data_IF_690652247646
#
_entry.id   IF_690652247646
#
_cell.length_a   1.000
_cell.length_b   1.000
_cell.length_c   1.000
_cell.angle_alpha   90.00
_cell.angle_beta   90.00
_cell.angle_gamma   90.00
#
_symmetry.space_group_name_H-M   'P 1'
#
loop_
_entity.id
_entity.type
_entity.pdbx_description
1 polymer ?
#
# COMPACT_ATOMS: atom_id res chain seq x y z
N UNK A 1 -26.28 -8.84 -48.76
CA UNK A 1 -24.89 -9.90 -47.94
C UNK A 1 -24.32 -9.17 -46.77
N UNK A 2 -23.98 -7.69 -46.61
CA UNK A 2 -23.54 -7.43 -45.45
C UNK A 2 -23.88 -7.32 -44.50
N UNK A 3 -25.33 -7.38 -44.31
CA UNK A 3 -26.51 -7.52 -43.13
C UNK A 3 -26.30 -9.25 -42.78
N UNK A 4 -26.69 -9.99 -43.40
CA UNK A 4 -25.94 -11.10 -43.18
C UNK A 4 -24.36 -11.79 -42.41
N UNK A 5 -23.59 -11.05 -42.77
CA UNK A 5 -22.02 -10.92 -42.58
C UNK A 5 -21.66 -10.09 -41.13
N UNK A 6 -23.03 -9.78 -40.71
CA UNK A 6 -23.14 -8.69 -39.62
C UNK A 6 -23.71 -9.70 -38.51
N UNK A 7 -24.87 -10.27 -38.62
CA UNK A 7 -25.51 -11.07 -38.00
C UNK A 7 -24.66 -11.83 -37.48
N UNK A 8 -23.68 -13.15 -38.29
CA UNK A 8 -23.16 -13.65 -38.29
C UNK A 8 -21.89 -13.79 -37.12
N UNK A 9 -21.25 -12.56 -37.09
CA UNK A 9 -20.38 -11.54 -36.85
C UNK A 9 -20.66 -11.65 -34.92
N UNK A 10 -21.91 -10.89 -34.83
CA UNK A 10 -23.04 -10.67 -33.74
C UNK A 10 -23.13 -12.04 -32.95
N UNK A 11 -23.70 -12.84 -33.60
CA UNK A 11 -23.92 -14.19 -33.10
C UNK A 11 -22.60 -15.02 -32.47
N UNK A 12 -21.62 -15.18 -33.08
CA UNK A 12 -19.95 -15.67 -32.52
C UNK A 12 -19.83 -14.93 -31.65
N UNK A 13 -20.36 -13.47 -31.76
CA UNK A 13 -19.45 -12.44 -30.16
C UNK A 13 -20.03 -12.76 -29.57
N UNK A 14 -21.71 -12.88 -29.53
CA UNK A 14 -22.25 -12.90 -28.22
C UNK A 14 -22.11 -14.00 -27.09
N UNK A 15 -21.98 -15.36 -27.67
CA UNK A 15 -21.25 -16.65 -27.24
C UNK A 15 -19.79 -16.53 -26.71
N UNK A 16 -19.10 -15.45 -26.96
CA UNK A 16 -18.03 -15.26 -26.39
C UNK A 16 -17.71 -14.67 -24.99
N UNK A 17 -19.25 -13.75 -24.95
CA UNK A 17 -19.66 -12.58 -23.50
C UNK A 17 -19.83 -13.72 -22.89
N UNK A 18 -19.31 -13.59 -21.80
CA UNK A 18 -19.73 -14.58 -20.45
C UNK A 18 -20.04 -13.30 -19.27
N UNK A 19 -21.29 -12.49 -18.82
CA UNK A 19 -21.68 -11.61 -18.15
C UNK A 19 -21.66 -12.04 -16.97
N UNK A 20 -21.48 -13.28 -16.44
CA UNK A 20 -21.46 -13.86 -14.93
C UNK A 20 -19.78 -13.89 -14.67
N UNK A 21 -18.69 -13.78 -15.76
CA UNK A 21 -17.48 -13.57 -14.80
C UNK A 21 -17.26 -12.04 -15.18
N UNK A 22 -17.96 -11.14 -15.80
CA UNK A 22 -17.93 -9.92 -15.76
C UNK A 22 -18.13 -9.36 -14.00
N UNK A 23 -19.58 -9.59 -13.86
CA UNK A 23 -19.81 -9.08 -12.57
C UNK A 23 -19.41 -9.84 -11.48
N UNK A 24 -18.83 -10.84 -11.70
CA UNK A 24 -17.57 -11.77 -10.86
C UNK A 24 -16.34 -10.60 -9.86
N UNK A 25 -16.12 -9.52 -10.95
CA UNK A 25 -15.32 -9.04 -10.65
C UNK A 25 -15.44 -7.95 -10.04
N UNK A 26 -16.54 -7.41 -10.07
CA UNK A 26 -17.57 -6.90 -8.95
C UNK A 26 -17.65 -7.01 -7.88
N UNK A 27 -17.34 -8.30 -7.27
CA UNK A 27 -17.90 -9.36 -6.48
C UNK A 27 -16.59 -9.05 -5.68
N UNK A 28 -15.09 -9.58 -6.48
CA UNK A 28 -14.12 -9.39 -5.92
C UNK A 28 -13.35 -8.42 -5.25
N UNK A 29 -13.41 -7.35 -6.43
CA UNK A 29 -12.81 -6.09 -6.15
C UNK A 29 -13.03 -4.45 -6.82
N UNK A 30 -13.92 -4.18 -6.05
CA UNK A 30 -14.57 -2.85 -6.82
C UNK A 30 -13.68 -1.88 -7.60
N UNK A 31 -12.46 -1.51 -7.10
CA UNK A 31 -11.90 -0.92 -8.08
C UNK A 31 -11.45 -1.52 -9.07
N UNK A 32 -11.04 -3.14 -9.37
CA UNK A 32 -10.89 -3.59 -10.59
C UNK A 32 -12.13 -3.50 -11.45
N UNK A 33 -13.24 -3.56 -10.92
CA UNK A 33 -14.24 -4.01 -11.42
C UNK A 33 -15.15 -2.30 -12.13
N UNK A 34 -14.36 -1.17 -11.34
CA UNK A 34 -14.44 -0.28 -11.92
C UNK A 34 -13.46 0.27 -13.20
N UNK A 35 -12.39 0.28 -13.10
CA UNK A 35 -11.40 0.14 -14.49
C UNK A 35 -11.95 -0.75 -15.50
N UNK A 36 -12.50 -2.01 -14.93
CA UNK A 36 -13.10 -2.11 -16.50
C UNK A 36 -14.43 -1.86 -16.99
N UNK A 37 -15.17 -1.38 -16.72
CA UNK A 37 -16.19 -1.04 -16.55
C UNK A 37 -16.27 0.39 -17.41
N UNK A 38 -14.96 1.47 -16.88
CA UNK A 38 -14.96 2.39 -17.26
C UNK A 38 -14.06 2.20 -18.83
N UNK A 39 -13.17 1.49 -18.68
CA UNK A 39 -12.29 1.05 -20.05
C UNK A 39 -13.22 0.74 -20.98
N UNK A 40 -14.31 -0.12 -20.85
CA UNK A 40 -15.28 -0.92 -21.61
C UNK A 40 -15.94 0.58 -22.35
N UNK A 41 -16.60 1.39 -21.29
CA UNK A 41 -17.02 2.56 -21.74
C UNK A 41 -16.37 3.71 -22.85
N UNK A 42 -15.15 3.50 -22.48
CA UNK A 42 -14.46 4.31 -23.14
C UNK A 42 -14.18 3.70 -24.69
N UNK A 43 -14.23 2.45 -24.96
CA UNK A 43 -13.96 1.66 -26.15
C UNK A 43 -15.03 1.85 -26.68
N UNK A 44 -16.26 2.24 -26.09
CA UNK A 44 -17.23 2.31 -27.14
C UNK A 44 -17.46 3.63 -27.83
N UNK A 45 -17.37 4.59 -27.04
CA UNK A 45 -17.37 5.81 -26.85
C UNK A 45 -16.48 6.56 -27.88
N UNK A 46 -14.87 6.23 -27.97
CA UNK A 46 -13.81 6.06 -28.58
C UNK A 46 -13.56 5.39 -30.18
N UNK A 47 -14.69 4.67 -30.22
CA UNK A 47 -14.76 3.70 -31.34
C UNK A 47 -14.26 4.79 -32.55
N UNK A 48 -13.56 4.80 -33.93
CA UNK A 48 -12.93 3.37 -34.27
C UNK A 48 -11.30 3.59 -32.94
N UNK A 49 -11.32 4.76 -32.97
CA UNK A 49 -9.99 4.62 -32.18
C UNK A 49 -9.98 4.10 -30.39
N UNK A 50 -9.26 2.81 -30.68
CA UNK A 50 -9.51 1.90 -29.48
C UNK A 50 -8.52 2.22 -28.54
N UNK A 51 -7.09 2.54 -29.62
CA UNK A 51 -6.25 2.60 -28.43
C UNK A 51 -5.84 3.52 -27.66
N UNK A 52 -6.70 4.72 -27.69
CA UNK A 52 -7.18 5.90 -26.81
C UNK A 52 -7.65 5.13 -25.43
N UNK A 53 -8.89 4.13 -25.50
CA UNK A 53 -9.65 3.69 -24.85
C UNK A 53 -8.32 2.96 -24.06
N UNK A 54 -8.08 2.10 -24.38
CA UNK A 54 -6.99 1.33 -24.32
C UNK A 54 -5.89 1.87 -23.08
N UNK A 55 -5.27 3.01 -23.53
CA UNK A 55 -4.25 4.05 -22.70
C UNK A 55 -4.75 4.46 -21.11
N UNK A 56 -6.57 4.81 -21.56
CA UNK A 56 -7.41 5.24 -20.41
C UNK A 56 -7.15 3.91 -19.70
N UNK A 57 -7.40 2.67 -19.62
CA UNK A 57 -7.86 1.95 -19.08
C UNK A 57 -6.42 1.34 -17.98
N UNK A 58 -5.54 1.43 -19.03
CA UNK A 58 -4.10 1.04 -18.49
C UNK A 58 -3.35 2.43 -17.49
N UNK A 59 -3.84 3.35 -18.09
CA UNK A 59 -3.23 4.64 -17.23
C UNK A 59 -4.24 4.59 -15.60
N UNK A 60 -5.57 4.37 -15.70
CA UNK A 60 -6.86 4.49 -14.60
C UNK A 60 -6.09 2.90 -13.54
N UNK A 61 -5.68 2.18 -14.32
CA UNK A 61 -5.46 0.61 -13.72
C UNK A 61 -3.60 0.94 -12.75
N UNK A 62 -2.86 1.83 -13.33
CA UNK A 62 -1.55 2.01 -12.91
C UNK A 62 -1.82 2.91 -11.35
N UNK A 63 -2.93 4.12 -11.59
CA UNK A 63 -3.25 4.75 -10.76
C UNK A 63 -3.77 4.19 -9.83
N UNK A 64 -5.03 3.53 -9.63
CA UNK A 64 -5.23 2.65 -8.76
C UNK A 64 -4.46 1.81 -8.16
N UNK A 65 -4.04 1.65 -8.70
CA UNK A 65 -2.21 0.37 -8.02
C UNK A 65 -1.39 1.12 -7.29
N UNK A 66 -0.92 2.44 -7.51
CA UNK A 66 0.14 3.15 -7.20
C UNK A 66 -0.64 3.79 -5.70
N UNK A 67 -2.29 4.08 -5.88
CA UNK A 67 -2.71 4.48 -4.96
C UNK A 67 -2.51 3.58 -3.51
N UNK A 68 -3.58 2.40 -3.99
CA UNK A 68 -2.82 1.29 -2.69
C UNK A 68 -1.81 1.24 -1.99
N UNK A 69 -0.80 1.05 -3.37
CA UNK A 69 0.33 0.80 -2.78
C UNK A 69 1.28 1.90 -1.91
N UNK A 70 0.78 3.50 -2.17
CA UNK A 70 0.92 4.39 -1.18
C UNK A 70 0.48 4.38 -0.12
N UNK A 71 -0.90 4.11 0.06
CA UNK A 71 -1.40 4.04 1.32
C UNK A 71 -0.82 2.84 2.07
N UNK A 72 -0.26 2.99 3.28
CA UNK A 72 0.42 2.28 4.07
C UNK A 72 -0.26 1.86 5.10
N UNK A 73 -0.56 1.16 5.38
CA UNK A 73 -1.76 1.04 6.73
C UNK A 73 -0.85 0.99 8.06
N UNK A 74 -0.81 1.66 9.32
CA UNK A 74 -0.03 2.19 10.36
C UNK A 74 -1.09 2.08 11.52
N UNK A 75 -1.35 0.67 11.58
CA UNK A 75 -1.59 0.76 13.51
C UNK A 75 -0.93 1.31 14.40
N UNK A 76 -1.69 2.36 14.80
CA UNK A 76 -1.00 2.90 16.31
C UNK A 76 -2.11 2.81 17.24
N UNK A 77 -1.11 2.83 18.42
CA UNK A 77 -2.00 2.54 20.16
C UNK A 77 -0.85 2.73 21.21
N UNK A 78 -2.06 2.41 21.70
CA UNK A 78 -1.19 3.83 23.46
C UNK A 78 -1.86 2.46 24.64
N UNK A 79 -1.14 1.34 25.32
CA UNK A 79 -1.50 0.30 26.14
C UNK A 79 0.11 0.30 26.74
N UNK A 80 -0.41 0.16 28.35
CA UNK A 80 0.41 0.24 29.31
C UNK A 80 1.67 1.34 29.63
N UNK A 81 1.28 2.40 28.99
CA UNK A 81 2.35 4.05 29.06
C UNK A 81 2.73 3.84 27.93
N UNK A 82 2.96 3.04 27.17
CA UNK A 82 3.74 2.96 25.79
C UNK A 82 2.85 3.31 24.77
N UNK A 83 3.79 3.97 23.97
CA UNK A 83 3.23 3.95 21.82
C UNK A 83 3.40 2.94 21.31
N UNK A 84 2.44 2.36 20.83
CA UNK A 84 2.77 1.39 19.44
C UNK A 84 2.65 1.80 18.89
N UNK A 85 3.27 1.33 17.11
CA UNK A 85 3.62 1.56 15.94
C UNK A 85 3.96 0.31 15.21
N UNK A 86 3.09 -0.21 14.66
CA UNK A 86 3.07 -1.54 13.61
C UNK A 86 2.48 -1.42 11.88
N UNK A 87 3.53 -0.43 11.43
CA UNK A 87 3.97 -0.59 10.36
C UNK A 87 3.28 -2.04 9.47
N UNK A 88 2.22 -1.98 8.36
CA UNK A 88 2.11 -3.16 7.69
C UNK A 88 2.33 -3.20 6.15
N UNK A 89 3.20 -3.95 5.87
CA UNK A 89 3.16 -4.18 4.60
C UNK A 89 4.64 -3.93 3.90
N UNK A 90 4.88 -2.93 2.62
CA UNK A 90 6.30 -2.23 2.33
C UNK A 90 6.65 -1.41 2.62
N UNK A 91 7.92 -0.93 3.62
CA UNK A 91 7.89 0.58 3.93
C UNK A 91 9.02 1.08 2.94
N UNK A 92 9.14 2.33 2.33
CA UNK A 92 9.38 2.68 1.14
C UNK A 92 9.15 4.75 1.45
N UNK A 93 10.19 5.29 0.57
CA UNK A 93 10.14 6.81 1.02
C UNK A 93 8.68 7.25 0.82
N UNK A 94 7.53 6.68 -0.25
CA UNK A 94 6.67 7.21 -0.30
C UNK A 94 5.44 6.67 1.18
N UNK A 95 5.75 5.75 1.91
CA UNK A 95 5.20 5.59 3.13
C UNK A 95 5.71 5.90 4.28
N UNK A 96 6.90 6.49 4.09
CA UNK A 96 7.51 7.22 5.09
C UNK A 96 6.43 8.24 6.09
N UNK A 97 5.32 9.12 5.20
CA UNK A 97 4.63 10.11 5.54
C UNK A 97 3.62 9.68 6.79
N UNK A 98 2.90 8.73 6.35
CA UNK A 98 1.89 8.00 6.85
C UNK A 98 2.67 7.42 8.28
N UNK A 99 3.87 7.22 8.45
CA UNK A 99 4.08 6.55 10.08
C UNK A 99 4.46 7.69 10.34
N UNK A 100 5.02 9.20 10.01
CA UNK A 100 5.39 10.09 10.72
C UNK A 100 3.96 10.98 11.46
N UNK A 101 2.75 10.80 10.09
CA UNK A 101 1.38 11.20 10.86
C UNK A 101 0.50 10.33 11.80
N UNK A 102 1.27 9.62 12.20
CA UNK A 102 0.24 7.86 13.20
C UNK A 102 1.25 8.56 14.46
N UNK A 103 2.65 8.54 14.07
CA UNK A 103 3.33 9.03 15.39
C UNK A 103 3.09 10.64 16.21
N UNK A 104 2.87 11.20 15.24
CA UNK A 104 2.60 12.82 15.64
C UNK A 104 1.21 13.09 16.22
N UNK A 105 0.20 12.16 15.58
CA UNK A 105 -1.23 12.18 16.62
C UNK A 105 -1.47 11.18 18.01
N UNK A 106 -0.53 10.16 17.57
CA UNK A 106 -0.28 9.54 19.03
C UNK A 106 -0.23 10.19 20.10
N UNK A 107 1.19 11.04 19.71
CA UNK A 107 1.98 11.79 20.82
C UNK A 107 0.97 13.16 21.02
N UNK A 108 -0.08 13.80 19.83
CA UNK A 108 -1.27 14.71 20.67
C UNK A 108 -1.60 13.94 21.37
N UNK A 109 -2.65 13.04 21.23
CA UNK A 109 -3.23 12.56 22.15
C UNK A 109 -2.70 11.78 23.21
N UNK A 110 -1.28 11.60 23.80
CA UNK A 110 -0.62 10.70 24.98
C UNK A 110 0.56 11.49 24.80
N UNK A 111 0.66 12.80 25.72
CA UNK A 111 1.70 13.64 25.81
C UNK A 111 2.43 13.19 26.52
N UNK A 112 1.96 12.21 27.84
CA UNK A 112 2.65 11.31 28.90
C UNK A 112 3.51 10.58 28.74
N UNK A 113 3.45 9.89 27.21
CA UNK A 113 3.96 9.07 26.84
C UNK A 113 5.76 9.14 26.59
N UNK A 114 6.11 8.57 27.25
CA UNK A 114 8.01 8.24 27.87
C UNK A 114 8.50 7.21 26.84
N UNK A 115 7.52 6.39 26.04
CA UNK A 115 7.74 4.91 25.36
C UNK A 115 7.65 5.00 24.52
N UNK A 116 8.28 4.82 22.81
CA UNK A 116 7.79 4.64 21.58
C UNK A 116 8.08 2.94 21.19
N UNK A 117 7.21 2.09 20.83
CA UNK A 117 7.85 0.74 20.66
C UNK A 117 7.33 0.40 19.23
N UNK A 118 8.36 0.72 18.32
CA UNK A 118 7.50 -0.18 16.56
C UNK A 118 7.56 -1.53 16.78
N UNK A 119 6.97 -1.89 16.50
CA UNK A 119 6.92 -3.15 16.33
C UNK A 119 6.87 -3.79 13.97
N UNK A 120 8.01 -4.45 14.07
CA UNK A 120 8.05 -4.48 12.67
C UNK A 120 7.78 -5.88 12.48
N UNK A 121 7.32 -6.42 12.92
CA UNK A 121 6.40 -8.19 12.36
C UNK A 121 5.85 -8.12 11.86
N UNK A 122 4.24 -6.82 11.39
CA UNK A 122 3.51 -7.00 9.98
C UNK A 122 4.38 -6.59 8.95
N UNK A 123 5.63 -6.45 8.80
CA UNK A 123 6.49 -5.53 7.52
C UNK A 123 7.01 -6.51 6.74
N UNK A 124 6.96 -6.70 5.20
CA UNK A 124 7.18 -8.11 4.47
C UNK A 124 8.58 -7.55 4.06
N UNK A 125 8.30 -6.29 3.65
CA UNK A 125 9.67 -5.71 2.65
C UNK A 125 10.31 -4.37 3.37
N UNK A 126 10.91 -3.60 3.76
CA UNK A 126 11.61 -2.09 3.47
C UNK A 126 12.96 -2.24 2.25
N UNK A 127 12.88 -1.00 1.60
CA UNK A 127 14.16 -0.31 1.40
C UNK A 127 15.10 0.06 1.66
N UNK A 128 16.09 0.68 1.07
CA UNK A 128 17.25 1.58 2.19
C UNK A 128 16.25 2.83 2.28
N UNK A 129 16.01 3.30 1.00
CA UNK A 129 15.02 4.86 1.36
C UNK A 129 13.95 4.85 2.67
N UNK A 130 12.94 3.82 2.47
CA UNK A 130 12.35 3.39 3.99
C UNK A 130 12.97 3.31 5.67
N UNK A 131 14.38 2.72 4.98
CA UNK A 131 14.77 2.50 6.49
C UNK A 131 15.78 3.92 6.94
N UNK A 132 16.05 4.34 5.80
CA UNK A 132 16.69 6.01 6.50
C UNK A 132 15.58 6.83 6.81
N UNK A 133 14.50 6.76 6.57
CA UNK A 133 13.11 7.67 7.00
C UNK A 133 12.72 7.20 8.44
N UNK A 134 12.53 5.33 8.42
CA UNK A 134 12.38 5.25 9.79
C UNK A 134 13.58 5.51 10.73
N UNK A 135 14.54 5.39 10.68
CA UNK A 135 15.93 5.98 11.11
C UNK A 135 15.66 7.61 11.35
N UNK A 136 15.63 8.26 10.70
CA UNK A 136 14.97 9.47 10.93
C UNK A 136 13.81 10.33 11.99
N UNK A 137 12.92 9.26 11.94
CA UNK A 137 11.63 9.10 13.25
C UNK A 137 12.00 8.88 13.93
N UNK A 138 13.07 7.75 14.56
CA UNK A 138 13.40 7.31 15.87
C UNK A 138 14.53 8.07 16.27
N UNK A 139 15.21 9.00 15.30
CA UNK A 139 15.99 10.12 15.88
C UNK A 139 15.19 10.98 16.35
N UNK A 140 13.69 11.75 15.71
CA UNK A 140 13.61 12.60 15.88
C UNK A 140 12.72 12.18 17.18
N UNK A 141 11.99 10.91 17.23
CA UNK A 141 11.50 10.39 18.45
C UNK A 141 12.54 10.30 19.85
N UNK A 142 13.71 10.07 19.84
CA UNK A 142 14.17 10.16 20.65
C UNK A 142 15.09 11.79 21.43
N UNK A 143 14.63 12.45 19.75
CA UNK A 143 15.47 13.63 20.33
C UNK A 143 14.27 14.62 21.13
N UNK A 144 13.06 14.31 20.89
CA UNK A 144 11.58 14.87 21.70
C UNK A 144 11.53 13.95 23.36
N UNK A 145 13.01 12.46 23.34
CA UNK A 145 12.75 12.80 24.46
C UNK A 145 12.08 11.23 25.13
N UNK A 146 11.66 10.24 23.86
CA UNK A 146 11.58 9.20 23.99
C UNK A 146 12.35 8.07 24.07
N UNK A 147 12.57 7.40 24.74
CA UNK A 147 12.73 5.85 24.89
C UNK A 147 12.41 4.93 23.69
N UNK A 148 12.66 4.63 22.33
CA UNK A 148 12.46 4.28 21.36
C UNK A 148 13.12 2.86 21.32
N UNK A 149 12.22 1.62 21.25
CA UNK A 149 12.70 0.12 21.04
C UNK A 149 11.96 -0.20 19.75
N UNK A 150 12.47 -1.23 18.89
CA UNK A 150 12.19 -2.01 17.67
C UNK A 150 11.71 -3.34 18.22
N UNK A 151 10.54 -3.98 17.59
CA UNK A 151 10.80 -5.52 17.69
C UNK A 151 10.13 -6.28 16.39
N UNK A 152 10.23 -7.57 16.61
CA UNK A 152 9.96 -8.45 15.32
C UNK A 152 10.22 -8.69 14.46
N UNK A 153 11.04 -7.23 14.05
CA UNK A 153 11.79 -7.27 12.34
C UNK A 153 12.07 -8.59 11.84
N UNK A 154 11.72 -9.07 10.82
CA UNK A 154 12.04 -9.75 9.87
C UNK A 154 13.50 -9.65 9.39
N UNK A 155 14.12 -11.29 9.15
CA UNK A 155 15.83 -11.22 8.93
C UNK A 155 15.84 -10.04 7.47
N UNK A 156 15.23 -9.73 6.89
CA UNK A 156 15.85 -9.08 5.85
C UNK A 156 15.31 -7.73 5.86
N UNK A 157 14.36 -7.39 7.18
CA UNK A 157 14.29 -5.63 7.29
C UNK A 157 15.43 -5.65 8.10
N UNK A 158 15.45 -6.80 9.37
CA UNK A 158 17.02 -6.42 9.73
C UNK A 158 17.87 -6.14 9.15
N UNK A 159 18.76 -6.55 8.48
CA UNK A 159 19.21 -6.56 7.64
C UNK A 159 19.91 -5.51 6.64
N UNK A 160 18.40 -4.71 6.68
CA UNK A 160 18.73 -3.25 6.18
C UNK A 160 18.54 -2.65 6.89
N UNK A 161 18.04 -2.06 8.09
CA UNK A 161 18.25 -1.73 8.65
C UNK A 161 19.54 -1.39 9.39
N UNK A 162 20.57 -2.64 9.52
CA UNK A 162 21.79 -2.59 9.75
C UNK A 162 22.88 -1.61 9.17
N UNK A 163 22.22 -1.72 7.89
CA UNK A 163 23.24 -0.84 6.88
C UNK A 163 23.12 0.42 7.14
N UNK A 164 21.31 0.75 7.81
CA UNK A 164 21.75 2.23 7.74
C UNK A 164 21.85 3.05 8.75
N UNK A 165 22.29 2.14 9.86
CA UNK A 165 22.32 2.84 11.39
C UNK A 165 23.67 2.58 11.28
N UNK A 166 24.24 3.44 12.00
CA UNK A 166 25.99 3.57 11.88
C UNK A 166 26.35 2.93 13.56
N UNK A 167 25.39 2.12 13.97
CA UNK A 167 25.68 1.77 15.04
C UNK A 167 24.61 0.40 15.28
N UNK A 168 24.08 -0.32 16.54
CA UNK A 168 23.15 -0.97 16.52
C UNK A 168 21.79 -0.38 16.50
N UNK A 169 20.89 -0.79 15.82
CA UNK A 169 19.87 -0.51 15.83
C UNK A 169 18.69 -1.11 17.38
N UNK A 170 17.98 0.00 17.75
CA UNK A 170 17.50 -0.27 18.98
C UNK A 170 16.44 -1.25 18.93
N UNK A 171 16.93 -2.39 18.65
CA UNK A 171 16.50 -3.49 18.88
C UNK A 171 16.56 -4.49 19.95
N UNK A 172 14.54 -4.56 20.38
CA UNK A 172 14.60 -5.84 21.51
C UNK A 172 14.70 -6.86 20.76
N UNK A 173 15.65 -7.78 21.34
CA UNK A 173 15.46 -9.28 21.49
C UNK A 173 14.04 -9.27 22.01
N UNK A 174 13.15 -9.94 20.78
CA UNK A 174 11.46 -10.94 21.54
C UNK A 174 11.90 -11.84 21.96
N UNK A 175 11.53 -11.59 23.36
CA UNK A 175 11.84 -12.92 24.65
C UNK A 175 10.59 -13.83 23.83
N UNK A 176 11.09 -15.29 23.50
CA UNK A 176 10.59 -16.22 23.34
C UNK A 176 9.73 -16.67 24.32
#
# INVERSE_FOLDING_TARGET
PRAVLGAIVIAAVARLVRPDQVFGIFRFSIPQGTVAAVTFVATLAMSPRIERAVLIGIGLGIAIHLWRELTTHVDADYTGGRLWIRPHGVLFFGSAPGLEEALNDLLSDHPEADRLVIDLGGMGRIDYTGAAALKALVDEAVNAGLTVSMTGAPPQVRRILQSVWEGTPPMEETAT
#
